data_IF_346338428516
#
_entry.id   IF_346338428516
#
_cell.length_a   1.000
_cell.length_b   1.000
_cell.length_c   1.000
_cell.angle_alpha   90.00
_cell.angle_beta   90.00
_cell.angle_gamma   90.00
#
_symmetry.space_group_name_H-M   'P 1'
#
loop_
_entity.id
_entity.type
_entity.pdbx_description
1 polymer ?
#
# COMPACT_ATOMS: atom_id res chain seq x y z
N UNK A 1 16.87 -1.97 23.69
CA UNK A 1 17.81 -2.38 22.00
C UNK A 1 16.73 -2.06 20.94
N UNK A 2 17.74 -0.95 20.48
CA UNK A 2 17.15 0.09 19.40
C UNK A 2 17.06 -0.95 17.85
N UNK A 3 16.23 -2.06 17.64
CA UNK A 3 15.99 -3.06 16.39
C UNK A 3 14.91 -2.83 15.33
N UNK A 4 15.33 -2.57 14.37
CA UNK A 4 14.58 -3.34 13.03
C UNK A 4 13.41 -2.45 12.29
N UNK A 5 13.80 -1.50 12.02
CA UNK A 5 12.65 -0.80 10.95
C UNK A 5 13.44 -0.10 10.11
N UNK A 6 14.23 -0.25 9.54
CA UNK A 6 15.37 0.23 8.21
C UNK A 6 15.23 -0.91 7.21
N UNK A 7 13.66 -0.85 7.10
CA UNK A 7 12.94 -1.12 5.04
C UNK A 7 13.15 -0.05 4.65
N UNK A 8 14.42 -0.71 3.76
CA UNK A 8 14.52 0.46 2.36
C UNK A 8 13.66 0.98 1.81
N UNK A 9 13.63 2.71 1.65
CA UNK A 9 12.61 3.45 1.28
C UNK A 9 11.77 3.39 -0.09
N UNK A 10 11.89 2.04 -0.20
CA UNK A 10 11.17 2.00 -1.67
C UNK A 10 9.78 1.50 -1.95
N UNK A 11 9.41 0.73 -0.27
CA UNK A 11 8.57 0.14 0.10
C UNK A 11 7.06 0.57 0.90
N UNK A 12 7.35 2.27 1.59
CA UNK A 12 6.50 2.86 1.74
C UNK A 12 5.93 4.09 0.62
N UNK A 13 6.03 3.80 -1.06
CA UNK A 13 5.98 4.74 -1.63
C UNK A 13 4.49 4.89 -2.08
N UNK A 14 3.78 3.74 -2.16
CA UNK A 14 2.04 3.81 -2.24
C UNK A 14 1.15 3.26 -0.91
N UNK A 15 1.96 2.53 -0.29
CA UNK A 15 1.39 2.74 1.57
C UNK A 15 0.96 3.55 2.20
N UNK A 16 2.05 4.44 2.62
CA UNK A 16 1.89 5.53 2.73
C UNK A 16 0.80 6.50 2.93
N UNK A 17 0.22 6.56 1.38
CA UNK A 17 -0.50 7.17 0.54
C UNK A 17 -1.71 6.16 1.01
N UNK A 18 -1.78 4.82 1.58
CA UNK A 18 -3.05 4.26 2.01
C UNK A 18 -3.38 4.05 3.10
N UNK A 19 -2.03 4.83 4.23
CA UNK A 19 -2.05 4.01 5.60
C UNK A 19 -2.00 5.17 6.61
N UNK A 20 -1.44 6.26 6.23
CA UNK A 20 -1.26 7.54 6.58
C UNK A 20 -2.61 8.46 7.50
N UNK A 21 -2.74 8.70 8.41
CA UNK A 21 -4.31 9.30 8.83
C UNK A 21 -4.37 10.21 7.83
N UNK A 22 -4.84 10.18 7.63
CA UNK A 22 -6.04 11.94 7.48
C UNK A 22 -7.87 11.64 7.10
N UNK A 23 -8.32 11.92 8.11
CA UNK A 23 -9.55 11.83 8.09
C UNK A 23 -11.06 10.26 8.09
N UNK A 24 -12.00 10.38 9.02
CA UNK A 24 -13.31 9.78 8.34
C UNK A 24 -13.73 9.36 7.19
N UNK A 25 -13.49 10.62 6.32
CA UNK A 25 -13.73 10.38 4.69
C UNK A 25 -13.31 9.55 4.04
N UNK A 26 -12.18 8.72 3.89
CA UNK A 26 -11.18 7.76 2.93
C UNK A 26 -11.24 6.54 3.50
N UNK A 27 -12.31 5.92 4.16
CA UNK A 27 -12.73 4.65 5.26
C UNK A 27 -12.28 3.41 3.75
N UNK A 28 -12.46 3.66 2.43
CA UNK A 28 -12.45 2.41 1.56
C UNK A 28 -11.59 2.13 1.03
N UNK A 29 -11.09 0.99 0.68
CA UNK A 29 -9.32 1.05 -0.72
C UNK A 29 -9.98 1.55 -1.78
N UNK A 30 -10.88 1.23 -2.49
CA UNK A 30 -11.43 2.04 -3.16
C UNK A 30 -11.52 3.81 -3.26
N UNK A 31 -12.10 4.47 -2.42
CA UNK A 31 -11.81 5.72 -2.05
C UNK A 31 -10.34 6.27 -1.96
N UNK A 32 -9.46 5.35 -1.52
CA UNK A 32 -8.39 5.68 -0.84
C UNK A 32 -7.40 5.85 -2.28
N UNK A 33 -7.52 4.58 -3.05
CA UNK A 33 -6.90 4.49 -4.87
C UNK A 33 -7.58 5.61 -5.65
N UNK A 34 -8.91 6.02 -5.23
CA UNK A 34 -9.33 7.73 -6.08
C UNK A 34 -8.85 9.00 -5.63
N UNK A 35 -8.56 8.82 -4.19
CA UNK A 35 -7.81 9.81 -3.65
C UNK A 35 -6.21 9.91 -4.39
N UNK A 36 -5.15 8.48 -4.43
CA UNK A 36 -4.13 9.01 -5.49
C UNK A 36 -4.32 9.08 -6.57
N UNK A 37 -4.90 8.49 -7.27
CA UNK A 37 -4.99 9.06 -8.74
C UNK A 37 -5.27 9.95 -9.08
N UNK A 38 -6.43 10.90 -8.42
CA UNK A 38 -6.74 12.50 -8.64
C UNK A 38 -5.51 13.36 -7.72
N UNK A 39 -4.51 12.67 -6.67
CA UNK A 39 -3.21 13.39 -6.69
C UNK A 39 -2.19 13.49 -7.83
N UNK A 40 -2.12 12.18 -8.21
CA UNK A 40 -1.02 11.85 -9.04
C UNK A 40 -1.44 12.86 -10.37
N UNK A 41 -2.67 12.87 -10.59
CA UNK A 41 -3.09 13.15 -11.72
C UNK A 41 -2.76 15.06 -12.08
N UNK A 42 -3.29 15.19 -11.01
CA UNK A 42 -3.01 16.92 -10.59
C UNK A 42 -1.78 17.31 -10.21
N UNK A 43 -0.39 16.71 -9.97
CA UNK A 43 0.78 17.45 -10.19
C UNK A 43 1.75 16.61 -11.04
N UNK A 44 1.29 15.52 -11.85
CA UNK A 44 2.34 15.15 -12.73
C UNK A 44 2.03 15.79 -14.00
N UNK A 45 0.86 16.66 -14.33
CA UNK A 45 0.41 17.37 -15.17
C UNK A 45 0.16 15.82 -16.60
N UNK A 46 -0.17 14.72 -16.26
CA UNK A 46 -0.81 13.73 -17.17
C UNK A 46 -0.92 14.17 -18.52
N UNK A 47 -0.67 13.24 -19.67
CA UNK A 47 -1.81 12.99 -20.87
C UNK A 47 -2.51 12.06 -20.51
N UNK A 48 -3.49 12.46 -21.81
CA UNK A 48 -4.78 11.30 -21.53
C UNK A 48 -4.59 9.87 -21.91
N UNK A 49 -3.23 9.25 -22.38
CA UNK A 49 -2.66 7.83 -22.22
C UNK A 49 -2.27 7.69 -21.30
N UNK A 50 -1.43 8.31 -20.21
CA UNK A 50 -0.80 8.63 -19.22
C UNK A 50 -2.06 8.25 -18.32
N UNK A 51 -2.86 9.24 -18.11
CA UNK A 51 -4.29 8.95 -17.68
C UNK A 51 -5.27 7.39 -17.22
N UNK A 52 -5.15 7.17 -18.58
CA UNK A 52 -5.81 6.08 -18.82
C UNK A 52 -5.11 4.79 -18.42
N UNK A 53 -4.10 4.70 -18.21
CA UNK A 53 -2.89 3.42 -17.97
C UNK A 53 -2.57 3.76 -15.92
N UNK A 54 -3.43 5.12 -16.04
CA UNK A 54 -3.00 5.07 -14.53
C UNK A 54 -4.22 4.58 -13.74
N UNK A 55 -5.27 4.85 -14.43
CA UNK A 55 -6.76 4.43 -14.08
C UNK A 55 -7.31 2.70 -14.09
N UNK A 56 -6.48 2.57 -14.99
CA UNK A 56 -6.53 0.73 -15.39
C UNK A 56 -5.16 -0.10 -14.26
N UNK A 57 -4.35 1.00 -13.80
CA UNK A 57 -3.27 -0.25 -12.56
C UNK A 57 -4.29 0.41 -11.28
N UNK A 58 -4.58 0.95 -11.45
CA UNK A 58 -5.77 1.07 -10.02
C UNK A 58 -6.75 0.70 -9.97
N UNK A 59 -7.63 0.04 -10.74
CA UNK A 59 -8.42 -0.96 -11.08
C UNK A 59 -7.78 -2.24 -10.62
N UNK A 60 -6.59 -2.53 -11.36
CA UNK A 60 -5.97 -3.95 -11.35
C UNK A 60 -5.42 -3.78 -10.20
N UNK A 61 -5.15 -2.90 -9.04
CA UNK A 61 -4.59 -3.37 -8.30
C UNK A 61 -5.75 -3.38 -6.59
N UNK A 62 -6.64 -2.77 -7.21
CA UNK A 62 -8.04 -2.93 -6.63
C UNK A 62 -8.70 -4.53 -6.57
N UNK A 63 -8.66 -4.76 -8.06
CA UNK A 63 -8.75 -6.46 -8.50
C UNK A 63 -8.51 -7.26 -7.62
N UNK A 64 -6.49 -7.25 -7.24
CA UNK A 64 -6.02 -8.10 -6.66
C UNK A 64 -6.40 -7.68 -5.54
N UNK A 65 -5.89 -6.43 -4.69
CA UNK A 65 -6.41 -6.37 -3.43
C UNK A 65 -7.92 -7.63 -3.32
N UNK A 66 -8.99 -7.38 -3.65
CA UNK A 66 -10.18 -8.25 -3.74
C UNK A 66 -9.70 -9.66 -3.72
N UNK A 67 -8.81 -10.07 -4.63
CA UNK A 67 -8.68 -11.38 -4.92
C UNK A 67 -7.85 -12.37 -3.47
N UNK A 68 -6.79 -11.57 -3.37
CA UNK A 68 -6.13 -11.80 -1.84
C UNK A 68 -7.24 -11.48 -0.66
N UNK A 69 -8.31 -10.89 -0.42
CA UNK A 69 -8.68 -10.83 0.51
C UNK A 69 -8.28 -10.23 1.44
N UNK A 70 -7.25 -8.90 1.65
CA UNK A 70 -6.52 -7.77 2.25
C UNK A 70 -7.58 -7.18 2.93
N UNK A 71 -7.65 -7.70 4.49
CA UNK A 71 -8.03 -7.00 5.29
C UNK A 71 -6.94 -5.70 5.70
N UNK A 72 -7.75 -5.05 6.50
CA UNK A 72 -6.46 -3.97 7.19
C UNK A 72 -5.71 -4.90 8.39
N UNK A 73 -4.86 -3.63 9.18
CA UNK A 73 -3.85 -4.76 9.99
C UNK A 73 -5.64 -5.07 11.09
N UNK A 74 -5.25 -6.91 11.19
CA UNK A 74 -6.05 -7.35 12.25
C UNK A 74 -5.33 -8.61 12.91
N UNK A 75 -5.62 -9.27 13.47
CA UNK A 75 -5.34 -10.22 14.01
C UNK A 75 -6.32 -11.52 13.16
N UNK A 76 -5.67 -12.31 13.16
CA UNK A 76 -6.58 -13.83 12.02
C UNK A 76 -7.34 -14.23 13.10
N UNK A 77 -8.43 -14.72 12.36
CA UNK A 77 -9.68 -14.93 13.08
C UNK A 77 -9.19 -16.49 13.49
N UNK A 78 -8.65 -17.11 12.70
CA UNK A 78 -7.99 -18.30 13.38
C UNK A 78 -6.88 -18.20 14.73
N UNK A 79 -6.00 -16.73 14.78
CA UNK A 79 -5.24 -16.55 16.23
C UNK A 79 -6.44 -16.36 16.84
N UNK A 80 -7.23 -15.27 16.68
CA UNK A 80 -8.08 -15.19 17.69
C UNK A 80 -8.67 -16.47 18.85
N UNK A 81 -9.04 -17.52 17.71
CA UNK A 81 -9.64 -18.85 18.44
C UNK A 81 -8.77 -19.71 18.98
N UNK A 82 -7.64 -20.01 18.29
CA UNK A 82 -6.32 -20.69 19.44
C UNK A 82 -6.42 -19.91 20.64
N UNK A 83 -6.39 -18.43 20.65
CA UNK A 83 -6.23 -17.49 22.01
C UNK A 83 -7.72 -18.32 23.15
N UNK A 84 -8.49 -19.29 22.49
CA UNK A 84 -9.65 -19.51 23.72
C UNK A 84 -9.36 -20.90 23.91
N UNK A 85 -8.59 -21.40 23.42
CA UNK A 85 -8.00 -23.15 23.52
C UNK A 85 -7.60 -23.11 24.92
N UNK A 86 -7.56 -24.20 25.68
CA UNK A 86 -6.94 -24.82 27.20
C UNK A 86 -5.42 -24.10 26.84
N UNK A 87 -4.77 -24.80 25.93
CA UNK A 87 -3.27 -24.49 25.82
C UNK A 87 -3.21 -23.74 24.08
N UNK A 88 -2.11 -22.98 23.75
CA UNK A 88 -1.82 -22.48 22.95
C UNK A 88 -1.28 -22.86 21.96
N UNK A 89 -1.31 -23.37 20.75
CA UNK A 89 -0.61 -24.31 19.41
C UNK A 89 0.18 -23.31 18.84
N UNK A 90 1.32 -23.03 18.97
CA UNK A 90 2.71 -21.95 18.63
C UNK A 90 2.47 -22.16 17.07
N UNK A 91 2.11 -23.65 16.60
CA UNK A 91 2.68 -23.81 14.73
C UNK A 91 1.46 -23.16 14.00
N UNK A 92 0.37 -23.27 14.94
CA UNK A 92 -0.95 -22.89 14.32
C UNK A 92 -1.56 -21.28 14.35
N UNK A 93 -0.66 -20.90 15.56
CA UNK A 93 -0.50 -19.09 15.50
C UNK A 93 0.59 -18.52 14.30
N UNK A 94 1.37 -19.22 14.38
CA UNK A 94 2.92 -18.93 13.16
C UNK A 94 1.87 -19.33 11.78
N UNK A 95 1.40 -20.45 11.51
CA UNK A 95 0.96 -21.12 9.93
C UNK A 95 -0.30 -19.57 9.98
N UNK A 96 -0.80 -19.16 10.54
CA UNK A 96 -2.00 -18.07 10.23
C UNK A 96 -1.46 -16.86 10.01
N UNK A 97 -0.30 -16.52 10.55
CA UNK A 97 0.78 -15.28 10.51
C UNK A 97 1.17 -15.43 8.77
N UNK A 98 1.98 -16.55 8.58
CA UNK A 98 2.62 -16.89 7.94
C UNK A 98 1.34 -16.63 6.22
N UNK A 99 0.42 -17.02 6.57
CA UNK A 99 -0.65 -16.96 5.52
C UNK A 99 -0.61 -15.62 5.00
N UNK A 100 -1.03 -14.31 6.19
CA UNK A 100 -1.44 -12.99 5.79
C UNK A 100 -0.34 -12.52 5.39
N UNK A 101 0.73 -12.74 6.03
CA UNK A 101 2.48 -12.28 5.12
C UNK A 101 2.69 -12.19 3.56
N UNK A 102 2.37 -13.79 3.66
CA UNK A 102 2.27 -14.28 1.77
C UNK A 102 1.16 -13.22 0.81
N UNK A 103 0.11 -13.08 1.22
CA UNK A 103 -0.90 -12.27 0.62
C UNK A 103 0.03 -11.00 0.66
N UNK A 104 0.49 -10.16 1.32
CA UNK A 104 1.35 -9.17 1.24
C UNK A 104 2.27 -8.95 0.78
N UNK A 105 3.27 -10.07 0.47
CA UNK A 105 4.44 -10.54 0.03
C UNK A 105 3.90 -10.34 -1.88
N UNK A 106 2.60 -11.32 -1.92
CA UNK A 106 2.38 -11.06 -3.50
C UNK A 106 2.26 -9.97 -3.80
N UNK A 107 1.18 -9.05 -3.17
CA UNK A 107 0.55 -7.78 -3.00
C UNK A 107 1.62 -6.87 -3.35
N UNK A 108 2.75 -6.97 -2.97
CA UNK A 108 3.95 -6.23 -2.81
C UNK A 108 4.45 -6.14 -4.12
N UNK A 109 4.56 -7.59 -4.40
CA UNK A 109 5.55 -7.90 -5.95
C UNK A 109 4.69 -7.25 -6.66
N UNK A 110 3.00 -7.84 -6.67
CA UNK A 110 2.16 -7.03 -7.89
C UNK A 110 2.15 -5.42 -7.95
N UNK A 111 2.26 -4.45 -7.01
CA UNK A 111 2.29 -3.00 -6.80
C UNK A 111 3.89 -2.58 -7.51
N UNK A 112 4.86 -3.35 -7.05
CA UNK A 112 6.14 -3.22 -7.86
C UNK A 112 6.33 -3.27 -9.16
N UNK A 113 5.50 -4.45 -9.53
CA UNK A 113 5.85 -4.70 -11.08
C UNK A 113 4.67 -3.24 -11.73
N UNK A 114 3.75 -3.07 -11.06
CA UNK A 114 2.57 -1.78 -11.53
C UNK A 114 3.49 -0.17 -11.28
N UNK A 115 4.17 -0.20 -10.53
CA UNK A 115 5.13 0.83 -10.12
C UNK A 115 6.51 0.97 -11.66
N UNK A 116 6.67 -0.32 -11.65
CA UNK A 116 8.07 0.09 -12.90
C UNK A 116 6.88 0.01 -14.28
N UNK A 117 5.54 -0.17 -14.62
CA UNK A 117 4.68 -0.35 -15.62
C UNK A 117 4.93 1.31 -15.11
N UNK A 118 3.63 1.68 -14.53
CA UNK A 118 3.65 3.43 -14.59
C UNK A 118 5.17 4.08 -14.80
N UNK A 119 5.93 4.03 -14.05
CA UNK A 119 7.06 5.06 -14.70
C UNK A 119 7.85 4.76 -15.48
N UNK A 120 7.72 3.72 -16.80
CA UNK A 120 8.29 3.92 -17.65
C UNK A 120 7.61 4.46 -18.89
N UNK A 121 6.25 4.74 -18.80
CA UNK A 121 5.43 5.63 -19.72
C UNK A 121 5.31 7.24 -19.20
N UNK A 122 6.13 7.59 -17.74
CA UNK A 122 6.02 8.94 -17.15
C UNK A 122 7.33 9.58 -18.23
N UNK A 123 7.58 10.95 -18.33
CA UNK A 123 8.36 11.51 -18.75
C UNK A 123 9.88 11.48 -17.69
N UNK A 124 10.99 12.21 -18.44
CA UNK A 124 12.08 12.92 -16.75
C UNK A 124 11.10 13.55 -15.95
N UNK A 125 10.98 14.51 -16.73
CA UNK A 125 10.32 15.79 -15.92
C UNK A 125 9.21 15.01 -14.74
N UNK A 126 8.51 14.39 -15.04
CA UNK A 126 7.08 13.86 -14.87
C UNK A 126 7.51 12.89 -13.64
N UNK A 127 8.86 11.82 -13.65
CA UNK A 127 9.48 11.16 -12.78
C UNK A 127 9.74 11.71 -11.78
N UNK A 128 10.46 13.06 -11.98
CA UNK A 128 11.21 14.01 -10.48
C UNK A 128 10.08 14.56 -9.60
N UNK A 129 8.88 15.19 -10.60
CA UNK A 129 7.28 15.21 -9.85
C UNK A 129 6.95 14.37 -8.97
N UNK A 130 7.13 13.18 -9.87
CA UNK A 130 6.25 11.70 -8.85
C UNK A 130 7.61 12.09 -7.69
N UNK A 131 8.62 11.75 -7.71
CA UNK A 131 9.54 11.56 -6.31
C UNK A 131 9.43 12.75 -5.68
N UNK A 132 8.69 14.30 -5.92
CA UNK A 132 8.73 15.55 -4.77
C UNK A 132 7.86 15.10 -4.54
N UNK A 133 6.71 14.51 -4.99
CA UNK A 133 5.11 14.49 -4.32
C UNK A 133 4.87 13.94 -3.69
N UNK A 134 5.97 12.26 -3.58
CA UNK A 134 6.45 10.83 -2.59
C UNK A 134 6.57 11.66 -0.90
N UNK A 135 8.13 12.49 -1.44
CA UNK A 135 9.21 13.23 -0.48
C UNK A 135 8.32 14.05 0.85
N UNK A 136 7.13 14.92 -0.38
CA UNK A 136 7.09 15.96 0.31
C UNK A 136 5.47 15.29 1.62
N UNK A 137 5.08 14.43 0.74
CA UNK A 137 3.69 13.26 1.58
C UNK A 137 4.70 12.86 2.64
N UNK A 138 5.50 12.31 2.76
CA UNK A 138 6.77 11.64 3.48
C UNK A 138 6.92 12.61 4.67
N UNK A 139 7.44 13.60 4.79
CA UNK A 139 7.54 14.71 5.11
C UNK A 139 6.59 15.30 6.45
N UNK A 140 5.05 15.55 5.11
CA UNK A 140 4.34 15.87 5.98
C UNK A 140 3.77 15.00 7.10
N UNK A 141 3.89 13.60 6.99
CA UNK A 141 3.46 12.19 7.71
C UNK A 141 4.32 11.62 8.53
N UNK A 142 5.21 12.44 8.93
CA UNK A 142 6.81 12.33 9.70
C UNK A 142 6.60 13.22 11.02
N UNK A 143 5.74 14.17 11.26
CA UNK A 143 5.30 15.05 12.32
C UNK A 143 4.55 14.49 13.17
N UNK A 144 3.42 12.99 12.95
CA UNK A 144 2.49 12.68 13.45
C UNK A 144 3.07 11.55 14.42
N UNK A 145 4.16 11.18 14.90
CA UNK A 145 4.83 10.01 15.43
C UNK A 145 5.67 10.37 16.42
N UNK A 146 6.04 11.67 16.65
CA UNK A 146 7.04 12.16 17.90
C UNK A 146 5.97 13.04 18.83
#
# INVERSE_FOLDING_TARGET
MKGFFKVSGLILLTMALFVGGCSRHYRSPEKRAEFVVKKINSELDLNDSQKKELYRIKDEILSKRKELKLQGPRIPAEVLAEFRQPTLDEKKINKSFELEMNKMIEMRTFMTKKAVEFHSILTPEQRNQLVDLITEFQQKHRHHDD
#
